data_IF_516316213202
#
_entry.id   IF_516316213202
#
_cell.length_a   1.000
_cell.length_b   1.000
_cell.length_c   1.000
_cell.angle_alpha   90.00
_cell.angle_beta   90.00
_cell.angle_gamma   90.00
#
_symmetry.space_group_name_H-M   'P 1'
#
loop_
_entity.id
_entity.type
_entity.pdbx_description
1 polymer ?
#
# COMPACT_ATOMS: atom_id res chain seq x y z
N UNK A 1 2.43 -10.33 -18.69
CA UNK A 1 2.92 -10.88 -17.61
C UNK A 1 3.41 -11.82 -17.98
N UNK A 2 5.12 -12.29 -17.86
CA UNK A 2 6.27 -12.66 -17.40
C UNK A 2 6.42 -14.25 -16.54
N UNK A 3 6.67 -15.19 -16.68
CA UNK A 3 6.27 -16.58 -15.96
C UNK A 3 7.58 -17.33 -15.73
N UNK A 4 8.96 -16.81 -16.50
CA UNK A 4 10.13 -17.19 -16.72
C UNK A 4 10.28 -17.02 -15.12
N UNK A 5 11.47 -18.16 -15.08
CA UNK A 5 12.56 -18.18 -13.67
C UNK A 5 12.77 -16.80 -12.93
N UNK A 6 13.71 -16.45 -14.09
CA UNK A 6 14.16 -14.97 -13.87
C UNK A 6 13.16 -13.98 -13.77
N UNK A 7 12.12 -14.01 -14.58
CA UNK A 7 10.84 -12.67 -14.17
C UNK A 7 10.10 -12.89 -13.13
N UNK A 8 9.98 -14.21 -12.70
CA UNK A 8 9.47 -14.60 -11.05
C UNK A 8 10.81 -14.08 -9.46
N UNK A 9 11.59 -14.46 -10.07
CA UNK A 9 12.44 -13.74 -9.01
C UNK A 9 12.74 -12.18 -9.16
N UNK A 10 13.02 -11.73 -10.28
CA UNK A 10 12.89 -10.34 -10.39
C UNK A 10 11.48 -9.44 -9.76
N UNK A 11 10.43 -10.27 -9.40
CA UNK A 11 8.96 -10.23 -9.08
C UNK A 11 8.63 -10.22 -7.76
N UNK A 12 9.76 -11.44 -7.23
CA UNK A 12 9.49 -11.48 -5.90
C UNK A 12 10.45 -10.62 -5.38
N UNK A 13 11.32 -10.28 -5.86
CA UNK A 13 12.28 -8.91 -5.23
C UNK A 13 11.81 -7.50 -4.97
N UNK A 14 11.18 -7.39 -5.97
CA UNK A 14 10.26 -6.15 -5.80
C UNK A 14 8.89 -6.25 -4.93
N UNK A 15 8.55 -7.40 -4.82
CA UNK A 15 7.56 -7.63 -3.86
C UNK A 15 8.08 -7.46 -2.28
N UNK A 16 9.20 -7.99 -2.01
CA UNK A 16 9.88 -7.99 -0.86
C UNK A 16 10.39 -6.47 -0.83
N UNK A 17 10.55 -6.27 -1.78
CA UNK A 17 11.27 -4.51 -1.14
C UNK A 17 9.99 -3.60 -0.89
N UNK A 18 8.54 -3.78 -1.83
CA UNK A 18 7.38 -3.08 -0.85
C UNK A 18 7.25 -3.55 -0.21
N UNK A 19 7.00 -4.69 0.03
CA UNK A 19 6.31 -5.44 1.40
C UNK A 19 7.03 -5.82 2.13
N UNK A 20 8.23 -5.63 3.00
CA UNK A 20 9.08 -5.47 3.93
C UNK A 20 8.90 -4.90 5.29
N UNK A 21 7.92 -3.15 4.85
CA UNK A 21 7.27 -2.69 6.15
C UNK A 21 6.15 -3.40 6.20
N UNK A 22 5.34 -4.17 5.49
CA UNK A 22 3.80 -4.46 5.86
C UNK A 22 3.76 -5.61 6.68
N UNK A 23 4.92 -5.68 6.87
CA UNK A 23 5.18 -7.76 7.64
C UNK A 23 5.57 -7.38 8.94
N UNK A 24 5.78 -5.99 9.22
CA UNK A 24 6.38 -5.79 10.87
C UNK A 24 5.31 -5.93 11.82
N UNK A 25 5.35 -6.16 12.87
CA UNK A 25 4.48 -6.35 14.05
C UNK A 25 3.47 -4.89 14.48
N UNK A 26 4.49 -3.95 14.52
CA UNK A 26 3.84 -2.74 14.78
C UNK A 26 3.36 -2.01 13.09
N UNK A 27 2.68 -2.41 12.29
CA UNK A 27 2.74 -2.00 11.03
C UNK A 27 1.22 -1.16 10.63
N UNK A 28 1.46 0.05 10.74
CA UNK A 28 -0.26 1.09 10.70
C UNK A 28 -0.61 0.70 9.22
N UNK A 29 -1.67 -0.30 8.93
CA UNK A 29 -2.45 0.12 8.05
C UNK A 29 -2.59 1.45 7.56
N UNK A 30 -2.66 1.95 5.67
CA UNK A 30 -3.25 3.10 5.57
C UNK A 30 -4.31 3.30 5.48
N UNK A 31 -5.21 3.87 6.17
CA UNK A 31 -6.70 4.01 6.30
C UNK A 31 -7.39 4.21 4.98
N UNK A 32 -8.22 2.98 4.59
CA UNK A 32 -8.68 3.21 3.05
C UNK A 32 -9.96 3.83 2.89
N UNK A 33 -10.74 3.86 4.26
CA UNK A 33 -12.32 3.97 4.24
C UNK A 33 -13.08 5.20 3.59
N UNK A 34 -14.09 5.21 3.43
CA UNK A 34 -15.20 5.57 3.31
C UNK A 34 -15.04 7.12 3.11
N UNK A 35 -14.31 7.88 4.70
CA UNK A 35 -14.00 9.14 5.06
C UNK A 35 -12.64 9.01 4.98
N UNK A 36 -11.65 8.41 4.67
CA UNK A 36 -10.10 8.43 4.47
C UNK A 36 -10.79 9.67 3.05
N UNK A 37 -10.78 8.65 2.05
CA UNK A 37 -10.94 9.89 0.47
C UNK A 37 -12.07 10.24 0.18
N UNK A 38 -12.31 11.07 0.91
CA UNK A 38 -13.40 12.05 0.47
C UNK A 38 -12.97 13.92 0.48
N UNK A 39 -13.78 14.33 -0.29
CA UNK A 39 -13.15 15.80 0.11
C UNK A 39 -13.77 16.35 1.26
N UNK A 40 -12.70 17.04 1.61
CA UNK A 40 -12.45 17.72 2.94
C UNK A 40 -13.47 18.42 3.20
N UNK A 41 -14.69 17.96 4.18
CA UNK A 41 -15.31 19.28 4.57
C UNK A 41 -14.73 20.35 4.89
N UNK A 42 -14.66 21.21 4.20
CA UNK A 42 -14.18 23.16 4.99
C UNK A 42 -15.90 22.64 5.62
N UNK A 43 -15.10 22.94 7.04
CA UNK A 43 -15.95 23.75 7.70
C UNK A 43 -16.38 24.77 8.08
N UNK A 44 -17.03 25.00 6.73
CA UNK A 44 -17.77 26.74 6.98
C UNK A 44 -18.30 26.77 8.52
N UNK A 45 -17.23 27.40 8.84
CA UNK A 45 -17.58 28.50 10.19
C UNK A 45 -18.68 29.41 9.79
N UNK A 46 -19.98 28.94 10.02
CA UNK A 46 -20.83 30.24 9.97
C UNK A 46 -20.74 31.51 11.11
#
# INVERSE_FOLDING_TARGET
SCNTATCVTHRLAGLLHLSGGVVKDNFVPTNVGSEAFGRRRRDLQA
#
